data_IF_586646836178
#
_entry.id   IF_586646836178
#
_cell.length_a   1.000
_cell.length_b   1.000
_cell.length_c   1.000
_cell.angle_alpha   90.00
_cell.angle_beta   90.00
_cell.angle_gamma   90.00
#
_symmetry.space_group_name_H-M   'P 1'
#
loop_
_entity.id
_entity.type
_entity.pdbx_description
1 polymer ?
#
# COMPACT_ATOMS: atom_id res chain seq x y z
N UNK A 1 7.03 11.80 12.93
CA UNK A 1 6.84 12.18 11.25
C UNK A 1 7.23 10.30 10.81
N UNK A 2 6.23 10.16 10.07
CA UNK A 2 6.77 8.66 9.44
C UNK A 2 8.34 8.64 8.90
N UNK A 3 8.58 7.61 8.83
CA UNK A 3 10.14 7.37 7.61
C UNK A 3 9.75 7.69 6.05
N UNK A 4 10.31 8.98 5.83
CA UNK A 4 10.20 9.28 4.08
C UNK A 4 10.17 8.24 3.09
N UNK A 5 11.07 7.03 3.84
CA UNK A 5 11.62 6.01 3.03
C UNK A 5 10.60 4.83 3.08
N UNK A 6 9.66 4.91 3.84
CA UNK A 6 8.70 4.12 4.34
C UNK A 6 7.59 4.09 3.02
N UNK A 7 7.47 2.97 2.50
CA UNK A 7 6.51 2.95 1.53
C UNK A 7 4.71 3.30 2.01
N UNK A 8 4.12 3.41 3.01
CA UNK A 8 3.72 2.97 3.92
C UNK A 8 3.15 4.22 4.34
N UNK A 9 1.48 3.98 4.80
CA UNK A 9 1.20 5.89 5.21
C UNK A 9 1.03 5.77 6.45
N UNK A 10 1.70 6.79 7.27
CA UNK A 10 1.41 6.71 8.73
C UNK A 10 0.09 6.45 9.21
N UNK A 11 -0.40 6.21 10.39
CA UNK A 11 -1.82 5.87 11.14
C UNK A 11 -2.56 7.68 11.15
N UNK A 12 -3.40 7.28 10.43
CA UNK A 12 -4.32 8.52 9.92
C UNK A 12 -5.81 8.01 10.00
N UNK A 13 -6.89 9.00 10.52
CA UNK A 13 -8.10 9.39 10.81
C UNK A 13 -8.82 9.70 9.38
N UNK A 14 -10.15 8.59 8.79
CA UNK A 14 -10.70 9.05 7.64
C UNK A 14 -12.22 9.22 8.00
N UNK A 15 -13.17 10.59 7.83
CA UNK A 15 -13.94 10.54 7.27
C UNK A 15 -14.29 10.24 6.44
N UNK A 16 -15.64 9.16 6.43
CA UNK A 16 -16.10 8.06 5.19
C UNK A 16 -17.29 9.11 4.87
N UNK A 17 -18.05 8.93 3.76
CA UNK A 17 -19.22 9.49 3.23
C UNK A 17 -20.15 9.18 3.93
N UNK A 18 -20.38 8.40 4.65
CA UNK A 18 -21.22 7.84 5.19
C UNK A 18 -20.97 8.64 6.79
N UNK A 19 -20.39 8.96 7.01
CA UNK A 19 -19.91 9.72 8.54
C UNK A 19 -19.48 9.31 9.64
N UNK A 20 -19.08 8.09 9.31
CA UNK A 20 -18.20 6.69 9.72
C UNK A 20 -16.73 7.38 9.59
N UNK A 21 -16.13 7.41 11.21
CA UNK A 21 -14.57 7.69 10.99
C UNK A 21 -13.58 6.02 11.06
N UNK A 22 -12.46 6.00 10.25
CA UNK A 22 -11.95 4.78 9.91
C UNK A 22 -10.54 5.43 10.51
N UNK A 23 -10.26 4.48 11.20
CA UNK A 23 -8.36 4.74 11.69
C UNK A 23 -7.97 3.22 10.96
N UNK A 24 -6.50 3.98 10.58
CA UNK A 24 -5.33 3.14 9.62
C UNK A 24 -4.42 3.84 9.21
N UNK A 25 -3.79 3.29 7.69
CA UNK A 25 -4.03 1.76 7.41
C UNK A 25 -3.07 0.92 8.41
N UNK A 26 -3.63 -0.30 8.26
CA UNK A 26 -2.40 -1.60 8.48
C UNK A 26 -1.99 -1.82 7.24
N UNK A 27 -0.56 -2.31 6.99
CA UNK A 27 -0.46 -2.83 5.51
C UNK A 27 0.19 -4.41 6.11
N UNK A 28 -0.01 -5.35 5.44
CA UNK A 28 0.33 -6.42 4.92
C UNK A 28 0.89 -7.21 3.37
N UNK A 29 1.67 -7.77 3.41
CA UNK A 29 1.83 -8.19 1.98
C UNK A 29 0.82 -9.04 1.16
N UNK A 30 0.19 -9.13 0.39
CA UNK A 30 -0.71 -9.56 -0.33
C UNK A 30 -0.32 -10.92 -0.91
N UNK A 31 -0.60 -11.96 -1.08
CA UNK A 31 -0.56 -13.19 -1.53
C UNK A 31 -0.58 -13.45 -3.26
N UNK A 32 -1.65 -13.10 -3.33
CA UNK A 32 -2.53 -12.63 -4.69
C UNK A 32 -2.89 -11.55 -5.26
N UNK A 33 -3.34 -11.40 -6.63
CA UNK A 33 -3.36 -9.66 -6.82
C UNK A 33 -4.94 -9.31 -6.39
N UNK A 34 -5.88 -10.44 -6.35
CA UNK A 34 -7.24 -9.57 -5.79
C UNK A 34 -7.40 -10.39 -4.41
N UNK A 35 -6.74 -9.73 -3.52
CA UNK A 35 -6.14 -10.00 -2.23
C UNK A 35 -7.47 -9.65 -0.99
N UNK A 36 -8.69 -9.23 -1.64
CA UNK A 36 -9.93 -8.52 -0.75
C UNK A 36 -11.00 -9.82 0.40
N UNK A 37 -11.08 -10.96 -0.07
CA UNK A 37 -11.55 -11.96 0.15
C UNK A 37 -10.83 -12.97 1.79
N UNK A 38 -9.46 -12.54 1.92
CA UNK A 38 -8.43 -13.42 2.66
C UNK A 38 -8.46 -14.76 2.84
N UNK A 39 -8.84 -15.59 2.97
CA UNK A 39 -8.31 -17.40 2.75
C UNK A 39 -9.53 -17.92 1.47
N UNK A 40 -10.42 -17.40 1.14
CA UNK A 40 -11.40 -17.82 0.75
C UNK A 40 -11.20 -17.20 -0.89
N UNK A 41 -10.03 -16.60 -1.07
CA UNK A 41 -10.03 -16.17 -2.37
C UNK A 41 -8.46 -17.14 -3.04
N UNK A 42 -7.92 -17.59 -2.45
CA UNK A 42 -6.31 -18.20 -2.73
C UNK A 42 -6.17 -18.82 -4.31
N UNK A 43 -4.86 -17.93 -4.40
CA UNK A 43 -4.67 -18.29 -5.96
C UNK A 43 -3.36 -19.19 -5.88
N UNK A 44 -3.19 -20.47 -5.81
CA UNK A 44 -1.99 -21.42 -5.56
C UNK A 44 -0.66 -20.88 -6.24
N UNK A 45 -1.35 -20.77 -7.77
CA UNK A 45 -0.25 -20.19 -9.07
C UNK A 45 0.46 -18.66 -8.64
N UNK A 46 -0.76 -18.04 -8.12
CA UNK A 46 0.12 -16.53 -7.49
C UNK A 46 0.56 -16.41 -6.85
N UNK A 47 0.11 -17.17 -5.67
CA UNK A 47 1.14 -17.23 -4.76
C UNK A 47 2.20 -17.71 -4.81
N UNK A 48 2.71 -18.56 -5.23
CA UNK A 48 3.96 -18.67 -5.59
C UNK A 48 4.72 -18.19 -6.78
N UNK A 49 4.41 -17.48 -7.64
CA UNK A 49 4.89 -16.59 -8.44
C UNK A 49 4.95 -15.36 -7.96
N UNK A 50 4.48 -14.67 -6.71
CA UNK A 50 4.54 -13.94 -5.74
C UNK A 50 5.69 -13.97 -4.63
N UNK A 51 5.63 -15.58 -4.25
CA UNK A 51 6.60 -16.18 -3.51
C UNK A 51 8.32 -16.31 -3.24
N UNK A 52 8.02 -16.09 -5.43
CA UNK A 52 9.24 -16.47 -5.78
C UNK A 52 10.09 -14.72 -5.94
N UNK A 53 9.15 -13.75 -5.78
CA UNK A 53 9.55 -12.28 -5.84
C UNK A 53 10.09 -11.94 -4.63
N UNK A 54 9.93 -12.19 -3.28
CA UNK A 54 10.04 -12.10 -1.77
C UNK A 54 11.39 -11.93 -1.42
N UNK A 55 12.20 -13.25 -2.31
CA UNK A 55 14.10 -12.85 -1.25
C UNK A 55 14.33 -12.19 -1.63
N UNK A 56 14.22 -11.67 -3.51
CA UNK A 56 14.88 -10.67 -4.00
C UNK A 56 14.43 -9.05 -3.09
N UNK A 57 13.26 -9.06 -2.78
CA UNK A 57 12.32 -7.92 -2.48
C UNK A 57 13.75 -7.73 -0.55
N UNK A 58 13.58 -8.92 0.32
CA UNK A 58 13.77 -9.12 1.42
C UNK A 58 15.56 -8.99 1.70
N UNK A 59 16.21 -9.09 0.42
CA UNK A 59 17.50 -8.78 0.19
C UNK A 59 18.18 -7.97 -0.23
N UNK A 60 17.11 -6.88 -0.74
CA UNK A 60 17.00 -5.60 -1.20
C UNK A 60 18.04 -4.38 -0.32
N UNK A 61 18.86 -3.73 -0.85
CA UNK A 61 19.48 -2.93 0.48
C UNK A 61 18.71 -1.43 0.11
N UNK A 62 17.40 -1.30 -0.86
CA UNK A 62 16.67 -0.17 -0.48
C UNK A 62 15.58 -0.26 0.19
N UNK A 63 15.57 -1.44 1.25
CA UNK A 63 14.72 -1.62 2.09
C UNK A 63 15.00 -1.29 3.24
N UNK A 64 14.32 -0.75 4.26
CA UNK A 64 14.63 -1.57 5.61
C UNK A 64 13.33 -2.76 6.58
N UNK A 65 13.24 -3.75 5.49
CA UNK A 65 12.55 -4.62 6.20
C UNK A 65 12.41 -5.11 6.93
N UNK A 66 13.45 -5.05 8.72
CA UNK A 66 13.00 -5.61 9.52
C UNK A 66 12.60 -4.12 10.41
N UNK A 67 12.75 -2.90 9.68
CA UNK A 67 11.91 -1.82 10.28
C UNK A 67 10.45 -2.29 9.60
N UNK A 68 10.45 -1.63 8.94
CA UNK A 68 9.19 -2.24 8.28
C UNK A 68 8.15 -2.83 9.39
N UNK A 69 8.84 -4.59 9.21
CA UNK A 69 8.53 -5.19 10.36
C UNK A 69 7.52 -4.85 11.82
N UNK A 70 8.57 -4.26 12.45
CA UNK A 70 8.73 -3.76 13.41
C UNK A 70 7.37 -2.27 13.53
N UNK A 71 7.63 -1.51 12.52
CA UNK A 71 6.65 -0.26 12.62
C UNK A 71 4.92 -1.08 11.90
N UNK A 72 4.68 -2.08 11.47
CA UNK A 72 3.79 -2.60 10.82
C UNK A 72 2.65 -3.43 11.14
N UNK A 73 3.78 -4.20 12.30
CA UNK A 73 3.13 -5.77 12.80
C UNK A 73 2.08 -5.29 13.71
N UNK A 74 2.73 -4.24 14.80
CA UNK A 74 2.08 -3.66 16.12
C UNK A 74 0.59 -3.10 15.77
N UNK A 75 0.50 -2.47 14.38
CA UNK A 75 -0.61 -2.36 13.84
C UNK A 75 -1.83 -3.07 13.73
N UNK A 76 -1.99 -4.67 13.81
CA UNK A 76 -2.57 -4.99 13.83
C UNK A 76 -3.35 -5.39 15.30
N UNK A 77 -2.86 -4.98 16.26
CA UNK A 77 -3.21 -4.49 17.34
C UNK A 77 -4.07 -3.30 17.25
N UNK A 78 -5.68 -3.37 17.44
CA UNK A 78 -6.09 -2.43 17.29
C UNK A 78 -6.18 -1.13 18.49
N UNK A 79 -5.59 -1.74 19.92
CA UNK A 79 -4.88 -0.83 21.10
C UNK A 79 -4.18 0.04 20.51
N UNK A 80 -2.79 -0.94 20.42
CA UNK A 80 -1.92 0.20 19.30
C UNK A 80 -1.80 0.78 18.19
N UNK A 81 -2.86 0.58 17.08
CA UNK A 81 -3.26 1.33 16.50
C UNK A 81 -3.55 2.39 16.94
N UNK A 82 -5.17 2.75 17.91
CA UNK A 82 -5.33 3.71 18.76
C UNK A 82 -4.94 4.28 19.32
N UNK A 83 -3.76 3.84 19.87
CA UNK A 83 -3.25 4.82 20.84
C UNK A 83 -1.53 5.69 19.80
N UNK A 84 -1.75 5.27 18.40
CA UNK A 84 -0.61 6.03 17.29
C UNK A 84 -2.01 7.15 16.94
N UNK A 85 -3.31 6.85 16.71
CA UNK A 85 -4.41 7.60 16.49
C UNK A 85 -4.27 9.06 17.87
N UNK A 86 -4.01 8.41 18.74
CA UNK A 86 -4.35 9.67 20.09
C UNK A 86 -3.09 10.64 19.84
N UNK A 87 -2.45 10.39 19.24
CA UNK A 87 -0.94 11.58 18.92
C UNK A 87 -1.81 12.74 17.59
N UNK A 88 -2.91 11.98 17.07
CA UNK A 88 -4.23 13.22 16.24
C UNK A 88 -5.19 13.70 16.94
N UNK A 89 -5.68 12.96 17.87
CA UNK A 89 -7.10 12.73 18.75
C UNK A 89 -7.17 12.20 19.51
N UNK A 90 -6.92 13.31 20.77
CA UNK A 90 -6.43 12.63 21.60
C UNK A 90 -7.59 11.80 22.04
N UNK A 91 -8.79 12.23 22.28
CA UNK A 91 -10.27 12.20 22.92
C UNK A 91 -10.53 10.31 22.06
N UNK A 92 -10.14 9.76 21.10
CA UNK A 92 -10.08 8.29 20.56
C UNK A 92 -10.19 6.99 22.04
N UNK A 93 -11.05 6.64 21.78
CA UNK A 93 -10.89 5.02 22.28
C UNK A 93 -11.13 3.76 21.41
N UNK A 94 -10.19 2.67 22.06
CA UNK A 94 -10.29 1.51 21.41
C UNK A 94 -11.47 0.64 20.65
N UNK A 95 -12.83 1.05 21.93
CA UNK A 95 -13.90 1.09 22.39
C UNK A 95 -14.58 1.74 20.89
N UNK A 96 -14.39 3.11 19.78
CA UNK A 96 -14.79 3.59 19.34
C UNK A 96 -14.60 2.59 17.59
N UNK A 97 -13.84 1.86 17.78
CA UNK A 97 -13.50 0.94 16.61
C UNK A 97 -13.47 -0.41 16.71
N UNK A 98 -14.80 -0.87 16.64
CA UNK A 98 -15.25 -1.92 17.11
C UNK A 98 -15.35 -2.88 15.95
N UNK A 99 -15.21 -2.15 14.42
CA UNK A 99 -15.58 -3.16 13.37
C UNK A 99 -14.33 -3.16 12.28
N UNK A 100 -14.06 -4.31 11.83
CA UNK A 100 -12.86 -3.88 10.85
C UNK A 100 -13.27 -3.12 9.52
N UNK A 101 -12.54 -2.32 9.21
CA UNK A 101 -12.78 -1.91 7.85
C UNK A 101 -12.97 -3.22 6.11
N UNK A 102 -13.23 -2.68 5.47
CA UNK A 102 -12.53 -3.30 4.13
C UNK A 102 -11.15 -3.17 3.96
N UNK A 103 -10.59 -4.47 3.48
CA UNK A 103 -9.58 -4.49 2.53
C UNK A 103 -9.34 -3.96 1.70
N UNK A 104 -8.26 -3.18 1.34
CA UNK A 104 -7.72 -2.43 0.10
C UNK A 104 -6.77 -3.25 -0.50
N UNK A 105 -6.56 -3.96 -1.86
CA UNK A 105 -5.17 -3.99 -2.29
C UNK A 105 -4.71 -3.20 -2.77
N UNK A 106 -3.39 -2.82 -2.73
CA UNK A 106 -2.67 -1.63 -3.31
C UNK A 106 -1.50 -2.64 -4.66
N UNK A 107 -1.79 -2.37 -5.80
CA UNK A 107 -0.73 -2.60 -6.78
C UNK A 107 0.87 -2.28 -6.56
N UNK A 108 1.84 -2.77 -6.22
CA UNK A 108 3.01 -2.26 -6.06
C UNK A 108 4.28 -2.65 -7.45
N UNK A 109 4.68 -2.25 -7.78
CA UNK A 109 5.52 -2.32 -8.81
C UNK A 109 7.05 -2.71 -8.46
N UNK A 110 7.74 -4.07 -8.51
CA UNK A 110 8.67 -4.39 -7.72
C UNK A 110 9.89 -4.35 -9.36
N UNK A 111 10.63 -3.91 -8.97
CA UNK A 111 11.98 -3.80 -10.11
C UNK A 111 12.66 -5.30 -9.80
N UNK A 112 12.55 -5.94 -10.49
CA UNK A 112 12.72 -7.86 -10.16
C UNK A 112 14.18 -7.91 -10.12
N UNK A 113 15.51 -6.84 -11.07
CA UNK A 113 16.79 -6.99 -10.84
C UNK A 113 17.17 -6.44 -9.40
N UNK A 114 16.80 -5.08 -9.26
CA UNK A 114 17.24 -4.68 -7.75
C UNK A 114 16.57 -5.23 -6.84
N UNK A 115 15.41 -5.95 -6.87
CA UNK A 115 13.97 -5.92 -5.79
C UNK A 115 13.79 -4.57 -5.26
N UNK A 116 13.91 -3.07 -5.53
CA UNK A 116 13.29 -2.31 -5.83
C UNK A 116 12.18 -1.96 -5.59
N UNK A 117 10.62 -1.38 -4.75
CA UNK A 117 9.64 -0.80 -4.96
C UNK A 117 9.64 0.06 -5.82
N UNK A 118 9.37 0.20 -6.78
CA UNK A 118 8.98 1.62 -7.33
C UNK A 118 7.98 2.26 -6.65
N UNK A 119 8.18 3.70 -6.37
CA UNK A 119 7.52 4.88 -5.46
C UNK A 119 6.81 5.85 -6.61
N UNK A 120 6.82 6.19 -8.07
CA UNK A 120 6.92 6.71 -8.94
C UNK A 120 6.10 6.60 -10.24
N UNK A 121 5.64 7.17 -10.79
CA UNK A 121 4.86 6.49 -12.02
C UNK A 121 5.80 5.84 -12.84
N UNK A 122 5.42 5.22 -13.52
CA UNK A 122 6.63 4.36 -14.66
C UNK A 122 5.56 4.22 -16.05
N UNK A 123 6.04 4.78 -16.96
CA UNK A 123 5.33 4.99 -18.37
C UNK A 123 6.63 4.52 -19.00
N UNK A 124 6.19 3.51 -19.97
CA UNK A 124 7.02 3.11 -21.05
C UNK A 124 6.06 2.97 -22.52
N UNK A 125 6.98 3.50 -23.38
CA UNK A 125 6.52 3.50 -24.88
C UNK A 125 6.58 1.83 -25.08
N UNK A 126 5.66 1.78 -26.23
CA UNK A 126 5.98 0.90 -27.22
C UNK A 126 5.25 0.70 -28.49
N UNK A 127 5.74 -0.31 -29.37
CA UNK A 127 5.81 0.49 -31.01
C UNK A 127 4.42 1.05 -31.59
N UNK A 128 3.27 1.02 -30.76
CA UNK A 128 2.05 1.37 -31.00
C UNK A 128 1.07 1.46 -29.62
N UNK A 129 1.92 1.44 -28.86
CA UNK A 129 0.97 1.86 -27.26
C UNK A 129 1.83 2.64 -26.31
N UNK A 130 1.06 3.31 -25.16
CA UNK A 130 1.86 3.27 -24.11
C UNK A 130 1.15 3.05 -23.13
N UNK A 131 2.40 2.50 -22.00
CA UNK A 131 1.81 1.61 -21.18
C UNK A 131 2.19 2.23 -19.62
N UNK A 132 1.41 2.37 -18.62
CA UNK A 132 0.92 2.86 -17.71
C UNK A 132 1.63 2.05 -16.12
N UNK A 133 2.74 1.80 -15.99
CA UNK A 133 2.91 0.13 -15.20
C UNK A 133 3.03 0.51 -14.12
N UNK A 134 2.99 1.52 -13.45
CA UNK A 134 2.87 1.79 -11.93
C UNK A 134 2.09 3.59 -11.90
N UNK A 135 0.61 3.42 -11.49
CA UNK A 135 0.16 4.14 -11.43
C UNK A 135 -0.21 4.85 -9.95
N UNK A 136 0.51 5.05 -9.26
CA UNK A 136 0.60 5.13 -7.45
C UNK A 136 -0.34 6.54 -6.96
N UNK A 137 -0.63 6.48 -5.89
CA UNK A 137 -1.35 7.39 -5.32
C UNK A 137 -0.28 9.01 -5.18
N UNK A 138 -0.61 9.87 -5.78
CA UNK A 138 -2.27 10.48 -6.09
C UNK A 138 -3.15 10.03 -7.65
N UNK A 139 -2.52 9.24 -8.25
CA UNK A 139 -3.04 8.95 -9.44
C UNK A 139 -4.71 8.99 -9.96
N UNK A 140 -5.37 9.11 -9.19
CA UNK A 140 -6.65 9.07 -8.95
C UNK A 140 -7.00 10.71 -9.16
N UNK A 141 -6.90 11.26 -8.59
CA UNK A 141 -7.24 13.11 -8.14
C UNK A 141 -6.00 13.46 -9.25
N UNK A 142 -4.78 13.52 -9.47
CA UNK A 142 -4.04 13.98 -10.68
C UNK A 142 -4.35 13.19 -11.83
N UNK A 143 -5.22 12.12 -12.06
CA UNK A 143 -5.45 11.48 -13.46
C UNK A 143 -5.50 12.19 -14.51
N UNK A 144 -6.13 13.77 -14.56
CA UNK A 144 -6.01 14.70 -15.94
C UNK A 144 -5.02 15.40 -16.23
N UNK A 145 -4.18 15.66 -15.40
CA UNK A 145 -2.79 16.28 -15.52
C UNK A 145 -2.17 15.42 -15.74
N UNK A 146 -1.88 13.94 -15.36
CA UNK A 146 -1.20 12.71 -15.50
C UNK A 146 -1.51 12.41 -17.04
N UNK A 147 -2.83 12.42 -17.91
CA UNK A 147 -2.98 12.31 -19.32
C UNK A 147 -2.48 12.94 -20.17
N UNK A 148 -2.89 14.13 -19.69
CA UNK A 148 -1.73 15.74 -20.34
C UNK A 148 0.13 15.19 -20.24
N UNK A 149 -0.01 15.08 -19.22
CA UNK A 149 2.13 14.66 -19.38
C UNK A 149 1.94 13.71 -20.05
N UNK A 150 1.47 12.14 -20.23
CA UNK A 150 1.81 11.40 -20.86
C UNK A 150 1.70 11.52 -22.36
N UNK A 151 0.37 12.26 -22.90
CA UNK A 151 -0.08 12.74 -24.12
C UNK A 151 1.29 13.28 -24.76
N UNK A 152 1.41 14.44 -24.28
CA UNK A 152 2.73 15.52 -24.74
C UNK A 152 4.24 14.24 -25.00
N UNK A 153 4.24 13.18 -24.21
CA UNK A 153 5.41 12.54 -24.44
C UNK A 153 5.36 11.50 -25.81
N UNK A 154 3.94 11.09 -26.30
CA UNK A 154 3.33 9.97 -27.33
C UNK A 154 4.05 11.14 -28.94
#
# INVERSE_FOLDING_TARGET
MPDPRNPFLGVHLTVTVSGRTKVGPTAIPSLWREDYRGVRGIRPSEMASIAKLYPRFLRSPHHDVPGLVRTELPKYSRRHLVSQARALVPSVQPEDFRERGRVGVRAQLLHVPSGRLEMDFVVRPGERSTHVLNAVSPAWTSSLAMAEWIVERI
#
